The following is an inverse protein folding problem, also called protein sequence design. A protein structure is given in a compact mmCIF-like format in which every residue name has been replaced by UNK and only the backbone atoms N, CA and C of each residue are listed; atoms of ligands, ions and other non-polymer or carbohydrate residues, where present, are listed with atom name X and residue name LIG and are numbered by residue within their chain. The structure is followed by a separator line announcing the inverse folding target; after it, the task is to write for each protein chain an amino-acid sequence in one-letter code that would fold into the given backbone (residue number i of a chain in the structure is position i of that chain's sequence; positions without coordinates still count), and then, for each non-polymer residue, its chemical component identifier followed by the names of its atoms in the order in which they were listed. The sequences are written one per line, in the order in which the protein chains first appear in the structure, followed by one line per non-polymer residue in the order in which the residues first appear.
data_IF_157991239624
#
_entry.id   IF_157991239624
#
_cell.length_a   1.000
_cell.length_b   1.000
_cell.length_c   1.000
_cell.angle_alpha   90.00
_cell.angle_beta   90.00
_cell.angle_gamma   90.00
#
_symmetry.space_group_name_H-M   'P 1'
#
loop_
_entity.id
_entity.type
_entity.pdbx_description
1 polymer ?
#
# COMPACT_ATOMS: atom_id res chain seq x y z
N UNK A 1 11.28 -2.82 29.24
CA UNK A 1 10.50 -1.61 29.87
C UNK A 1 9.19 -1.64 27.83
N UNK A 2 8.41 -0.91 28.25
CA UNK A 2 7.50 -0.83 27.11
C UNK A 2 7.95 0.76 26.69
N UNK A 3 8.06 1.00 25.46
CA UNK A 3 8.40 2.11 24.78
C UNK A 3 7.65 3.44 24.84
N UNK A 4 7.80 4.86 24.98
CA UNK A 4 7.05 5.91 25.17
C UNK A 4 7.19 6.37 23.42
N UNK A 5 5.78 6.87 22.98
CA UNK A 5 5.35 6.62 21.62
C UNK A 5 5.16 8.32 21.60
N UNK A 6 6.01 9.01 21.03
CA UNK A 6 5.61 10.26 20.65
C UNK A 6 4.60 10.07 18.94
N UNK A 7 3.38 10.51 18.81
CA UNK A 7 3.11 9.66 17.41
C UNK A 7 2.73 11.67 16.85
N UNK A 8 2.88 12.25 15.45
CA UNK A 8 2.94 13.27 15.18
C UNK A 8 3.10 12.81 13.43
N UNK A 9 1.70 11.91 12.65
CA UNK A 9 1.11 11.52 11.87
C UNK A 9 -0.40 11.27 11.33
N UNK A 10 -0.56 11.56 10.03
CA UNK A 10 -2.05 11.26 9.58
C UNK A 10 -2.84 10.11 10.01
N UNK A 11 -1.81 8.80 11.01
CA UNK A 11 -2.50 7.73 11.29
C UNK A 11 -2.52 8.01 12.77
N UNK A 12 -2.09 8.80 13.68
CA UNK A 12 -1.68 9.09 14.54
C UNK A 12 -3.05 8.56 15.66
N UNK A 13 -4.67 8.85 15.43
CA UNK A 13 -5.48 7.93 16.28
C UNK A 13 -5.69 6.60 16.26
N UNK A 14 -5.51 5.51 15.05
CA UNK A 14 -5.21 4.46 14.94
C UNK A 14 -3.96 3.79 15.59
N UNK A 15 -2.69 4.59 15.29
CA UNK A 15 -1.63 4.00 15.98
C UNK A 15 -1.31 4.26 17.34
N UNK A 16 -2.15 5.35 17.67
CA UNK A 16 -2.57 5.09 19.70
C UNK A 16 -3.50 4.18 19.69
N UNK A 17 -4.33 4.03 18.88
CA UNK A 17 -4.99 2.50 19.65
C UNK A 17 -4.43 1.58 19.34
N UNK A 18 -3.86 1.19 18.86
CA UNK A 18 -3.09 0.22 18.34
C UNK A 18 -1.78 0.04 19.27
N UNK A 19 -1.11 0.84 20.08
CA UNK A 19 0.00 1.04 20.63
C UNK A 19 -0.69 0.49 21.77
N UNK A 20 -1.60 1.16 22.32
CA UNK A 20 -2.36 1.46 23.64
C UNK A 20 -2.57 -0.21 23.43
N UNK A 21 -3.52 -0.46 22.83
CA UNK A 21 -3.56 -2.14 23.20
C UNK A 21 -2.73 -2.94 23.47
N UNK A 22 -1.73 -2.59 23.17
CA UNK A 22 0.07 -3.43 22.97
C UNK A 22 0.50 -3.49 24.27
N UNK A 23 0.11 -2.02 25.15
CA UNK A 23 1.01 -1.34 26.08
C UNK A 23 2.20 -0.77 26.10
N UNK A 24 1.92 -0.27 24.93
CA UNK A 24 2.77 1.17 24.74
C UNK A 24 2.07 2.15 25.67
N UNK A 25 3.31 3.21 25.65
CA UNK A 25 2.81 4.76 26.74
C UNK A 25 2.82 5.70 25.19
N UNK A 26 2.21 6.60 25.81
CA UNK A 26 1.92 8.03 24.55
C UNK A 26 2.87 9.00 25.49
N UNK A 27 3.90 9.48 24.77
CA UNK A 27 4.48 10.77 25.03
C UNK A 27 3.96 12.02 23.91
N UNK A 28 3.91 13.18 25.07
CA UNK A 28 3.53 14.18 24.37
C UNK A 28 2.13 13.94 22.99
N UNK A 29 0.88 13.58 23.83
CA UNK A 29 -0.16 13.56 23.20
C UNK A 29 -1.28 14.77 23.15
N UNK A 30 -0.86 15.10 21.87
CA UNK A 30 -1.98 16.28 20.80
C UNK A 30 -3.33 16.45 21.66
N UNK A 31 -3.57 17.80 21.74
CA UNK A 31 -5.39 17.70 22.44
C UNK A 31 -6.25 16.79 21.88
N UNK A 32 -6.48 16.71 20.54
CA UNK A 32 -7.17 15.65 20.00
C UNK A 32 -6.95 14.31 20.20
N UNK A 33 -5.58 13.86 20.11
CA UNK A 33 -5.73 12.59 21.08
C UNK A 33 -5.94 12.31 22.15
N UNK A 34 -5.32 13.45 23.19
CA UNK A 34 -5.94 13.65 24.64
C UNK A 34 -7.28 13.16 24.48
N UNK A 35 -8.22 14.22 23.98
CA UNK A 35 -9.88 14.15 24.18
C UNK A 35 -10.33 12.62 24.05
N UNK A 36 -9.57 11.78 22.49
CA UNK A 36 -10.05 10.65 22.07
C UNK A 36 -10.19 9.48 23.28
N UNK A 37 -8.87 10.13 23.81
CA UNK A 37 -8.39 8.49 24.38
C UNK A 37 -8.05 8.59 26.27
N UNK A 38 -8.80 9.86 26.69
CA UNK A 38 -8.61 10.72 28.05
C UNK A 38 -7.45 10.15 28.25
N UNK A 39 -6.16 10.76 27.98
CA UNK A 39 -5.27 10.93 28.25
C UNK A 39 -4.43 12.41 29.00
N UNK A 40 -4.09 12.09 29.60
CA UNK A 40 -3.32 12.97 30.66
C UNK A 40 -2.05 13.52 29.73
N UNK A 41 -2.07 15.16 29.80
CA UNK A 41 -0.69 15.63 28.95
C UNK A 41 0.61 15.45 29.61
N UNK A 42 1.54 14.71 28.69
CA UNK A 42 2.87 13.97 29.06
C UNK A 42 3.76 15.26 28.36
N UNK A 43 4.63 15.45 29.61
CA UNK A 43 5.93 16.39 28.62
C UNK A 43 7.29 15.34 28.70
N UNK A 44 6.76 14.20 29.56
CA UNK A 44 7.97 13.00 29.44
C UNK A 44 8.76 13.14 27.71
N UNK A 45 10.10 13.05 28.05
CA UNK A 45 10.81 12.26 27.03
C UNK A 45 10.20 11.69 26.24
N UNK A 46 10.25 11.16 24.93
CA UNK A 46 9.88 10.11 24.55
C UNK A 46 11.01 9.12 23.86
N UNK A 47 10.55 7.40 23.62
CA UNK A 47 11.49 6.77 23.11
C UNK A 47 12.00 6.54 21.66
N UNK A 48 10.78 6.51 21.31
CA UNK A 48 10.28 6.74 19.67
C UNK A 48 9.92 7.57 19.20
N UNK A 49 9.71 8.40 17.49
CA UNK A 49 8.94 9.31 17.04
C UNK A 49 8.63 8.97 16.35
N UNK A 50 6.88 8.80 16.15
CA UNK A 50 6.39 7.93 14.80
C UNK A 50 6.19 9.71 13.69
N UNK A 51 6.48 10.13 12.85
CA UNK A 51 6.00 10.91 11.36
C UNK A 51 5.37 10.37 10.42
N UNK A 52 4.90 10.77 9.56
CA UNK A 52 4.53 10.68 8.25
C UNK A 52 5.69 10.69 7.28
N UNK A 53 5.52 9.81 6.36
CA UNK A 53 7.18 10.26 5.57
C UNK A 53 6.15 10.70 4.60
N UNK A 54 7.60 11.58 3.84
CA UNK A 54 6.81 13.04 2.96
C UNK A 54 6.08 12.50 1.94
N UNK A 55 5.82 11.58 1.41
CA UNK A 55 4.77 10.96 0.65
C UNK A 55 3.24 10.63 1.35
N UNK A 56 3.33 10.93 2.62
CA UNK A 56 2.62 10.14 3.39
C UNK A 56 1.94 8.84 2.96
N UNK A 57 2.33 8.09 2.69
CA UNK A 57 2.08 6.43 2.34
C UNK A 57 2.35 5.40 3.10
N UNK A 58 3.19 6.27 4.56
CA UNK A 58 3.62 5.57 5.41
C UNK A 58 4.20 6.41 6.65
N UNK A 59 5.07 5.68 7.65
CA UNK A 59 6.00 6.31 8.39
C UNK A 59 7.53 6.17 8.96
N UNK A 60 7.71 7.41 9.22
CA UNK A 60 9.69 7.59 9.79
C UNK A 60 9.07 7.29 11.30
N UNK A 61 9.99 6.67 11.90
CA UNK A 61 10.31 6.44 12.89
C UNK A 61 11.68 5.61 13.53
N UNK A 62 12.07 7.38 14.40
CA UNK A 62 13.47 7.36 15.10
C UNK A 62 13.28 7.08 16.32
N UNK A 63 14.56 6.59 16.69
CA UNK A 63 14.94 6.51 18.25
C UNK A 63 15.93 5.39 17.95
N UNK A 64 16.32 4.87 19.49
CA UNK A 64 17.36 3.50 19.38
C UNK A 64 17.19 2.38 18.55
N UNK A 65 18.00 2.10 18.20
CA UNK A 65 17.94 0.94 16.67
C UNK A 65 17.05 -0.51 17.11
N UNK A 66 17.07 -0.52 18.65
CA UNK A 66 16.52 -2.02 19.23
C UNK A 66 15.25 -1.94 19.52
N UNK A 67 14.85 -0.35 20.07
CA UNK A 67 13.54 0.09 19.88
C UNK A 67 12.82 -0.04 18.49
N UNK A 68 13.30 0.68 17.73
CA UNK A 68 13.08 0.93 16.15
C UNK A 68 12.47 -0.43 15.39
N UNK A 69 13.26 -1.30 15.50
CA UNK A 69 13.11 -2.98 15.56
C UNK A 69 12.10 -3.75 16.46
N UNK A 70 12.10 -3.36 17.80
CA UNK A 70 10.94 -4.09 18.17
C UNK A 70 9.32 -3.42 17.65
N UNK A 71 9.60 -2.17 17.31
CA UNK A 71 8.16 -1.71 16.99
C UNK A 71 7.89 -1.98 15.42
N UNK A 72 8.85 -2.29 15.17
CA UNK A 72 8.77 -2.39 13.13
C UNK A 72 7.75 -4.23 13.49
N UNK A 73 8.61 -5.08 14.08
CA UNK A 73 8.15 -6.22 14.27
C UNK A 73 6.73 -6.01 14.92
N UNK A 74 6.79 -5.37 15.82
CA UNK A 74 4.76 -5.27 16.26
C UNK A 74 4.32 -4.61 15.40
N UNK A 75 4.43 -4.15 14.57
CA UNK A 75 3.81 -3.50 13.13
C UNK A 75 3.86 -4.41 12.00
N UNK A 76 4.73 -5.48 11.82
CA UNK A 76 4.33 -6.66 10.89
C UNK A 76 3.53 -7.20 11.24
N UNK A 77 3.52 -7.52 12.82
CA UNK A 77 2.57 -8.55 13.94
C UNK A 77 1.47 -8.42 13.75
N UNK A 78 0.63 -6.81 13.64
CA UNK A 78 -0.67 -6.51 13.98
C UNK A 78 -1.18 -6.13 12.67
N UNK A 79 -0.14 -5.53 11.83
CA UNK A 79 -0.32 -5.27 10.83
C UNK A 79 -0.05 -6.44 9.69
N UNK A 80 -0.63 -6.64 8.50
CA UNK A 80 -0.25 -7.31 7.21
C UNK A 80 0.49 -7.32 6.73
N UNK A 81 0.55 -5.74 5.91
CA UNK A 81 2.08 -5.30 4.92
C UNK A 81 2.65 -4.73 5.07
N UNK A 82 2.70 -3.89 6.37
CA UNK A 82 4.22 -3.09 6.28
C UNK A 82 5.28 -3.36 6.08
N UNK A 83 5.69 -2.66 5.02
CA UNK A 83 7.27 -2.86 4.83
C UNK A 83 8.30 -1.80 5.02
N UNK A 84 9.59 -2.34 5.32
CA UNK A 84 10.61 -1.22 5.87
C UNK A 84 11.17 -1.06 4.23
N UNK A 85 11.57 0.24 4.05
CA UNK A 85 12.37 0.54 3.08
C UNK A 85 13.64 0.85 3.29
N UNK A 86 14.09 1.31 4.17
CA UNK A 86 15.41 1.70 4.42
C UNK A 86 15.72 1.91 5.98
N UNK A 87 17.04 1.62 6.85
CA UNK A 87 17.01 2.08 8.20
C UNK A 87 18.35 2.70 8.00
N UNK A 88 18.58 4.06 7.98
CA UNK A 88 19.61 4.94 7.78
C UNK A 88 19.88 5.60 9.30
N UNK A 89 21.40 5.94 9.81
CA UNK A 89 21.55 6.53 10.74
C UNK A 89 21.05 8.07 11.36
N UNK A 90 20.37 8.53 12.24
CA UNK A 90 19.97 9.84 12.49
C UNK A 90 21.19 11.08 12.18
N UNK A 91 20.87 12.33 11.56
CA UNK A 91 22.05 13.16 11.78
C UNK A 91 22.08 13.89 12.75
N UNK A 92 20.83 13.97 13.66
CA UNK A 92 20.90 14.85 14.60
C UNK A 92 21.14 13.62 15.80
N UNK A 93 21.61 12.74 16.35
CA UNK A 93 21.84 11.74 17.18
C UNK A 93 22.05 10.89 16.51
N UNK A 94 23.59 10.51 17.35
CA UNK A 94 24.49 9.27 16.71
C UNK A 94 24.08 7.92 17.21
N UNK A 95 23.60 8.30 18.36
CA UNK A 95 22.94 6.80 18.88
C UNK A 95 21.49 6.23 18.29
N UNK A 96 20.94 7.19 17.38
CA UNK A 96 19.94 6.84 17.03
C UNK A 96 19.34 6.39 15.34
N UNK A 97 18.43 5.77 15.04
CA UNK A 97 18.07 5.35 13.22
C UNK A 97 16.43 6.20 12.94
N UNK A 98 16.57 6.07 11.98
CA UNK A 98 15.28 6.52 11.43
C UNK A 98 15.85 5.05 10.11
N UNK A 99 14.03 4.81 10.89
CA UNK A 99 13.25 3.68 9.65
C UNK A 99 12.69 4.27 9.06
N UNK A 100 12.44 4.02 7.56
CA UNK A 100 11.30 4.22 6.54
C UNK A 100 10.35 2.96 6.67
N UNK A 101 9.22 3.29 6.36
CA UNK A 101 8.05 2.19 6.15
C UNK A 101 6.73 2.55 5.76
N UNK A 102 6.66 1.91 4.09
CA UNK A 102 5.66 1.81 3.96
C UNK A 102 4.09 0.79 4.51
N UNK A 103 3.02 1.65 4.56
CA UNK A 103 1.96 1.39 5.26
C UNK A 103 1.11 1.03 3.33
N UNK A 104 0.92 -0.31 2.80
CA UNK A 104 -0.04 -0.51 1.73
C UNK A 104 -1.58 -0.98 2.42
N UNK A 105 -1.98 -1.19 1.20
CA UNK A 105 -3.59 -1.12 1.39
C UNK A 105 -4.41 -1.40 2.80
N UNK A 106 -3.93 -2.85 2.87
CA UNK A 106 -4.06 -3.73 3.74
C UNK A 106 -4.03 -2.92 5.51
N UNK A 107 -2.91 -2.49 5.83
CA UNK A 107 -2.45 -1.95 6.92
C UNK A 107 -3.01 -0.52 7.36
N UNK A 108 -3.59 -0.05 5.91
CA UNK A 108 -4.10 1.37 6.13
C UNK A 108 -5.60 0.70 6.01
N UNK A 109 -6.19 -0.38 5.42
CA UNK A 109 -7.54 -0.57 5.96
C UNK A 109 -7.85 -0.89 7.29
N UNK A 110 -6.58 -1.84 8.02
CA UNK A 110 -6.95 -2.04 9.30
C UNK A 110 -6.60 -0.80 10.35
N UNK A 111 -5.66 0.19 9.80
CA UNK A 111 -5.84 1.06 10.74
C UNK A 111 -7.22 2.05 10.54
N UNK A 112 -7.86 2.07 9.39
CA UNK A 112 -8.99 2.81 9.21
C UNK A 112 -10.25 1.85 10.18
N UNK A 113 -10.18 1.15 10.13
CA UNK A 113 -11.08 0.21 11.04
C UNK A 113 -10.84 0.07 12.68
N UNK A 114 -9.22 0.91 13.58
CA UNK A 114 -9.00 0.82 14.40
C UNK A 114 -9.71 2.49 14.89
N UNK A 115 -9.46 3.13 13.90
CA UNK A 115 -9.87 4.27 13.96
C UNK A 115 -11.14 4.28 14.12
N UNK A 116 -12.22 3.73 13.15
CA UNK A 116 -13.50 3.98 13.24
C UNK A 116 -14.30 3.11 14.75
N UNK A 117 -13.05 2.34 15.37
CA UNK A 117 -13.55 2.67 17.14
C UNK A 117 -13.54 3.15 18.09
N UNK A 118 -13.11 4.42 17.32
CA UNK A 118 -12.89 5.94 18.45
C UNK A 118 -13.82 7.32 17.78
N UNK A 119 -13.50 7.19 16.53
CA UNK A 119 -14.46 8.16 15.91
C UNK A 119 -15.17 8.23 14.80
N UNK A 120 -16.16 8.60 14.54
CA UNK A 120 -17.16 8.83 13.60
C UNK A 120 -15.93 8.37 12.37
N UNK A 121 -15.55 7.67 11.31
CA UNK A 121 -14.44 7.75 10.15
C UNK A 121 -14.80 7.00 8.97
N UNK A 122 -14.99 7.44 7.64
CA UNK A 122 -15.41 7.34 6.49
C UNK A 122 -14.15 5.71 6.44
N UNK A 123 -14.63 4.87 5.22
CA UNK A 123 -13.85 3.78 4.66
C UNK A 123 -12.37 4.47 4.37
N UNK A 124 -11.31 4.20 4.08
CA UNK A 124 -10.46 4.71 3.09
C UNK A 124 -9.95 5.85 3.66
N UNK A 125 -10.18 6.46 5.14
CA UNK A 125 -9.36 7.59 5.41
C UNK A 125 -8.55 8.21 4.89
N UNK A 126 -7.74 7.17 5.52
CA UNK A 126 -6.14 7.84 5.45
C UNK A 126 -5.36 7.77 3.93
N UNK A 127 -5.93 7.15 2.97
CA UNK A 127 -6.03 7.01 1.26
C UNK A 127 -6.38 8.81 0.98
N UNK A 128 -7.62 8.53 1.78
CA UNK A 128 -8.01 9.63 0.70
C UNK A 128 -8.02 10.92 1.31
N UNK A 129 -7.33 10.87 2.82
CA UNK A 129 -6.42 12.37 3.63
C UNK A 129 -5.27 12.27 2.68
N UNK A 130 -4.60 11.35 1.97
CA UNK A 130 -3.64 11.80 1.28
C UNK A 130 -4.09 12.33 -0.46
N UNK A 131 -5.39 11.89 -0.54
CA UNK A 131 -5.48 11.98 -2.27
C UNK A 131 -6.44 13.87 -1.69
N UNK A 132 -7.02 13.87 -1.02
CA UNK A 132 -7.76 15.45 -0.99
C UNK A 132 -8.14 15.59 0.54
N UNK A 133 -7.27 15.84 1.61
CA UNK A 133 -7.58 16.43 2.84
C UNK A 133 -8.89 17.20 3.21
N UNK A 134 -9.20 18.04 2.58
CA UNK A 134 -10.33 18.99 2.29
C UNK A 134 -11.76 18.63 1.75
N UNK A 135 -11.54 17.83 1.19
CA UNK A 135 -13.05 16.77 0.68
C UNK A 135 -13.27 15.81 1.73
N UNK A 136 -11.84 15.23 2.44
CA UNK A 136 -12.78 14.05 3.07
C UNK A 136 -13.28 14.72 4.54
N UNK A 137 -12.35 15.96 4.56
CA UNK A 137 -13.08 16.76 6.08
C UNK A 137 -14.44 17.16 6.06
N UNK A 138 -14.42 17.20 4.92
CA UNK A 138 -16.02 17.96 4.26
C UNK A 138 -16.90 17.09 4.54
N UNK A 139 -16.64 15.98 3.96
CA UNK A 139 -17.63 14.48 3.91
C UNK A 139 -16.95 13.56 5.52
N UNK A 140 -16.18 13.79 6.10
CA UNK A 140 -16.39 13.47 7.61
C UNK A 140 -17.33 14.39 8.60
N UNK A 141 -17.14 15.50 8.34
CA UNK A 141 -18.55 16.36 9.07
C UNK A 141 -19.75 16.17 8.35
N UNK A 142 -20.14 15.96 7.47
CA UNK A 142 -21.21 15.12 6.73
C UNK A 142 -21.93 14.03 7.35
N UNK A 143 -20.55 12.81 7.69
CA UNK A 143 -20.90 11.67 7.81
C UNK A 143 -21.35 11.76 9.98
N UNK A 144 -20.65 13.02 10.80
CA UNK A 144 -21.00 13.29 12.00
C UNK A 144 -22.60 13.74 12.26
N UNK A 145 -23.04 13.86 11.32
CA UNK A 145 -24.77 14.97 10.69
C UNK A 145 -25.48 13.74 10.58
N UNK A 146 -25.13 12.74 9.58
CA UNK A 146 -25.74 11.29 9.30
C UNK A 146 -24.70 10.36 9.05
N UNK A 147 -25.13 9.25 10.08
CA UNK A 147 -24.24 8.06 10.19
C UNK A 147 -24.59 7.02 9.12
N UNK A 148 -25.59 7.30 8.98
CA UNK A 148 -26.28 5.98 7.95
C UNK A 148 -26.10 6.28 6.53
N UNK A 149 -25.77 7.18 6.48
CA UNK A 149 -24.96 7.75 5.00
C UNK A 149 -23.56 7.42 4.67
N UNK A 150 -23.05 7.05 5.68
CA UNK A 150 -21.36 6.28 5.27
C UNK A 150 -21.29 6.31 3.86
N UNK A 151 -21.68 4.85 3.30
CA UNK A 151 -21.46 4.27 2.52
C UNK A 151 -21.52 5.18 1.32
N UNK A 152 -22.82 5.77 1.19
CA UNK A 152 -23.43 6.70 -0.18
C UNK A 152 -22.34 8.10 0.03
N UNK A 153 -22.14 8.63 1.39
CA UNK A 153 -20.69 9.71 1.50
C UNK A 153 -19.32 9.08 0.84
N UNK A 154 -18.69 7.92 1.64
CA UNK A 154 -17.69 7.24 0.94
C UNK A 154 -18.01 7.01 -0.30
N UNK A 155 -18.80 6.30 -1.04
CA UNK A 155 -18.66 5.99 -2.80
C UNK A 155 -18.71 7.27 -3.61
N UNK A 156 -19.50 8.33 -3.06
CA UNK A 156 -19.74 9.63 -3.64
C UNK A 156 -18.30 10.39 -3.37
N UNK A 157 -17.25 10.13 -2.64
CA UNK A 157 -16.24 10.63 -2.17
C UNK A 157 -15.11 9.99 -3.06
N UNK A 158 -14.92 9.00 -3.16
CA UNK A 158 -14.35 8.31 -3.83
C UNK A 158 -14.36 8.11 -5.35
N UNK A 159 -15.77 8.01 -5.56
CA UNK A 159 -15.34 8.81 -7.51
C UNK A 159 -15.40 10.14 -7.72
N UNK A 160 -15.56 11.16 -6.59
CA UNK A 160 -15.15 12.42 -7.10
C UNK A 160 -14.08 12.84 -6.88
N UNK A 161 -13.05 12.58 -5.57
CA UNK A 161 -11.72 12.33 -6.18
C UNK A 161 -10.62 11.31 -6.38
N UNK A 162 -11.26 10.40 -7.18
CA UNK A 162 -10.56 8.97 -7.71
C UNK A 162 -10.63 9.12 -9.22
N UNK A 163 -12.34 8.20 -9.07
CA UNK A 163 -12.81 7.68 -10.81
C UNK A 163 -12.79 8.88 -11.72
N UNK A 164 -13.52 9.79 -11.15
CA UNK A 164 -13.60 10.73 -12.07
C UNK A 164 -12.43 11.81 -12.57
N UNK A 165 -11.67 12.23 -11.87
CA UNK A 165 -10.04 13.04 -12.16
C UNK A 165 -9.46 11.87 -13.18
N UNK A 166 -9.34 10.20 -13.12
CA UNK A 166 -8.56 9.39 -13.73
C UNK A 166 -9.44 9.23 -14.72
N UNK A 167 -10.43 9.46 -15.38
CA UNK A 167 -11.42 9.35 -16.51
C UNK A 167 -11.20 10.27 -17.01
N UNK A 168 -11.12 11.52 -16.90
CA UNK A 168 -10.59 12.63 -17.54
C UNK A 168 -9.35 12.70 -17.68
N UNK A 169 -8.07 12.51 -16.80
CA UNK A 169 -6.87 12.13 -17.84
C UNK A 169 -7.29 11.46 -19.19
N UNK A 170 -7.33 10.22 -19.02
CA UNK A 170 -7.51 9.18 -20.00
C UNK A 170 -5.95 8.16 -20.26
N UNK A 171 -4.73 9.06 -19.28
CA UNK A 171 -3.56 8.24 -18.75
C UNK A 171 -3.55 8.04 -17.05
N UNK A 172 -3.06 6.43 -17.32
CA UNK A 172 -2.94 5.82 -15.89
C UNK A 172 -1.55 5.59 -16.04
N UNK A 173 -1.42 6.20 -15.00
CA UNK A 173 0.36 5.96 -14.41
C UNK A 173 -0.23 4.71 -12.97
N UNK A 174 0.39 3.94 -13.16
CA UNK A 174 0.77 2.32 -12.21
C UNK A 174 2.54 3.09 -11.36
N UNK A 175 1.88 3.21 -10.45
CA UNK A 175 3.05 3.44 -9.28
C UNK A 175 3.73 1.90 -8.84
N UNK A 176 4.96 1.23 -8.65
CA UNK A 176 5.02 0.18 -8.70
C UNK A 176 6.45 0.22 -8.11
N UNK A 177 6.00 0.29 -6.55
CA UNK A 177 6.40 0.36 -5.44
C UNK A 177 7.71 -0.79 -5.20
N UNK A 178 8.78 -0.95 -4.95
CA UNK A 178 9.60 -2.19 -4.55
C UNK A 178 10.06 -1.84 -2.97
N UNK A 179 10.35 -2.99 -2.28
CA UNK A 179 10.45 -2.84 -0.76
C UNK A 179 11.94 -2.15 -0.79
N UNK A 180 13.20 -2.67 -2.21
CA UNK A 180 14.54 -2.35 -1.77
C UNK A 180 14.79 -0.57 -1.86
N UNK A 181 13.21 -0.04 -2.27
CA UNK A 181 13.31 2.14 -2.09
C UNK A 181 13.90 2.56 -3.27
N UNK A 182 14.46 1.54 -4.32
CA UNK A 182 14.81 2.33 -5.55
C UNK A 182 13.72 2.45 -6.59
N UNK A 183 13.47 4.11 -6.84
CA UNK A 183 12.22 4.77 -7.59
C UNK A 183 12.40 4.12 -8.75
N UNK A 184 11.06 3.49 -9.40
CA UNK A 184 10.92 2.97 -10.51
C UNK A 184 10.18 4.09 -11.18
N UNK A 185 10.42 4.10 -12.40
CA UNK A 185 9.83 4.98 -13.10
C UNK A 185 7.92 4.33 -13.57
N UNK A 186 7.10 5.12 -12.64
CA UNK A 186 6.03 4.40 -13.05
C UNK A 186 5.13 4.11 -14.46
N UNK A 187 4.93 3.32 -14.88
CA UNK A 187 4.36 2.43 -16.25
C UNK A 187 3.11 3.20 -16.25
N UNK A 188 3.14 3.65 -17.80
CA UNK A 188 2.43 4.93 -18.10
C UNK A 188 1.37 3.82 -19.38
N UNK A 189 0.06 4.28 -19.84
CA UNK A 189 -0.59 3.79 -20.60
C UNK A 189 -2.28 4.82 -21.05
N UNK A 190 -2.89 4.07 -21.90
CA UNK A 190 -4.00 5.18 -22.00
C UNK A 190 -4.99 4.27 -21.25
N UNK A 191 -6.17 4.71 -20.95
CA UNK A 191 -7.32 3.99 -20.22
C UNK A 191 -8.29 3.48 -21.25
N UNK A 192 -8.46 2.01 -21.09
CA UNK A 192 -8.92 1.53 -22.24
C UNK A 192 -10.87 1.20 -21.35
N UNK A 193 -10.92 1.37 -19.76
CA UNK A 193 -11.97 0.92 -19.21
C UNK A 193 -11.81 1.69 -17.57
N UNK A 194 -12.65 1.72 -17.10
CA UNK A 194 -13.04 2.08 -15.76
C UNK A 194 -14.30 2.08 -15.16
N UNK A 195 -14.40 0.97 -14.26
CA UNK A 195 -15.60 1.03 -13.45
C UNK A 195 -15.30 1.48 -12.01
N UNK A 196 -16.34 1.02 -10.69
CA UNK A 196 -16.11 1.12 -9.61
C UNK A 196 -14.86 0.57 -8.74
N UNK A 197 -14.32 -0.53 -9.50
CA UNK A 197 -13.58 -1.03 -8.77
C UNK A 197 -12.44 -1.69 -9.85
N UNK A 198 -12.84 -2.02 -11.11
CA UNK A 198 -11.93 -2.56 -12.46
C UNK A 198 -11.15 -0.92 -12.92
N UNK A 199 -10.08 -1.41 -13.22
CA UNK A 199 -9.24 -0.27 -14.00
C UNK A 199 -8.44 -1.32 -15.09
N UNK A 200 -8.46 -0.78 -16.37
CA UNK A 200 -7.86 -1.65 -17.79
C UNK A 200 -7.29 -0.56 -18.47
N UNK A 201 -6.02 -0.68 -19.04
CA UNK A 201 -5.39 0.27 -19.71
C UNK A 201 -4.26 -0.79 -20.61
N UNK A 202 -3.88 0.34 -21.99
CA UNK A 202 -2.95 -0.27 -22.85
C UNK A 202 -1.66 0.83 -22.44
N UNK A 203 -0.55 -0.20 -22.78
CA UNK A 203 0.62 -0.02 -22.74
C UNK A 203 0.90 -0.23 -24.34
N UNK A 204 1.65 0.86 -24.91
CA UNK A 204 2.79 -0.01 -25.64
C UNK A 204 4.18 0.44 -25.89
N UNK A 205 4.95 -0.71 -26.35
CA UNK A 205 6.21 -0.83 -26.43
C UNK A 205 7.08 -0.48 -27.35
N UNK A 206 8.53 -0.03 -27.38
CA UNK A 206 9.04 0.39 -28.54
C UNK A 206 10.11 -0.32 -28.76
N UNK A 207 10.77 -1.13 -27.45
CA UNK A 207 11.61 -1.86 -28.12
C UNK A 207 11.68 -2.89 -26.22
N UNK A 208 12.75 -4.10 -26.38
CA UNK A 208 12.84 -4.55 -25.08
C UNK A 208 12.53 -6.16 -25.01
N UNK A 209 12.67 -6.86 -23.86
CA UNK A 209 11.74 -7.97 -23.81
C UNK A 209 10.50 -8.00 -22.81
N UNK A 210 9.79 -9.17 -22.51
CA UNK A 210 8.69 -9.11 -21.57
C UNK A 210 9.09 -9.60 -20.23
N UNK A 211 8.63 -8.70 -19.79
CA UNK A 211 9.65 -9.49 -18.10
C UNK A 211 9.00 -10.38 -17.89
N UNK A 212 10.04 -11.15 -17.17
CA UNK A 212 9.51 -12.80 -17.10
C UNK A 212 9.14 -13.88 -18.13
N UNK A 213 8.43 -13.58 -19.46
CA UNK A 213 8.63 -14.14 -20.41
C UNK A 213 9.46 -14.28 -21.23
N UNK A 214 10.80 -13.85 -21.05
CA UNK A 214 11.75 -14.02 -21.35
C UNK A 214 11.57 -14.00 -23.40
N UNK A 215 10.47 -13.24 -23.90
CA UNK A 215 10.85 -13.38 -25.26
C UNK A 215 10.98 -11.53 -25.69
N UNK A 216 11.42 -11.74 -27.16
CA UNK A 216 11.16 -10.12 -27.42
C UNK A 216 10.11 -9.75 -27.85
N UNK A 217 10.19 -7.77 -27.71
CA UNK A 217 8.86 -7.75 -28.10
C UNK A 217 8.88 -7.13 -29.71
N UNK A 218 7.79 -7.86 -30.19
CA UNK A 218 7.48 -7.70 -31.38
C UNK A 218 7.38 -5.90 -32.01
N UNK A 219 7.30 -5.80 -32.92
CA UNK A 219 6.81 -4.45 -33.38
C UNK A 219 5.70 -4.05 -33.65
N UNK A 220 4.54 -3.70 -32.69
CA UNK A 220 3.26 -3.25 -32.62
C UNK A 220 2.58 -3.87 -31.43
N UNK A 221 3.26 -4.69 -30.92
CA UNK A 221 3.15 -5.60 -29.64
C UNK A 221 2.22 -4.37 -28.92
N UNK A 222 1.53 -5.25 -28.40
CA UNK A 222 0.81 -4.19 -26.53
C UNK A 222 0.92 -5.01 -25.62
N UNK A 223 0.50 -4.38 -24.21
CA UNK A 223 0.26 -4.80 -22.90
C UNK A 223 -1.32 -4.65 -22.89
N UNK A 224 -1.86 -5.31 -22.29
CA UNK A 224 -3.10 -5.03 -21.37
C UNK A 224 -3.30 -5.44 -20.24
N UNK A 225 -3.12 -4.15 -19.37
CA UNK A 225 -3.14 -4.08 -17.71
C UNK A 225 -4.35 -4.28 -17.40
N UNK A 226 -4.62 -4.98 -16.27
CA UNK A 226 -5.84 -5.22 -15.49
C UNK A 226 -5.81 -5.26 -14.30
N UNK A 227 -6.59 -4.43 -13.34
CA UNK A 227 -6.41 -3.88 -12.02
C UNK A 227 -7.62 -3.96 -11.63
N UNK A 228 -7.95 -4.49 -10.12
CA UNK A 228 -8.62 -4.52 -9.45
C UNK A 228 -8.74 -3.92 -8.06
N UNK A 229 -9.31 -2.70 -7.73
CA UNK A 229 -9.33 -2.40 -6.29
C UNK A 229 -9.55 -3.85 -5.31
N UNK A 230 -8.01 -3.59 -4.26
CA UNK A 230 -8.31 -4.39 -3.33
C UNK A 230 -7.28 -5.49 -3.75
N UNK A 231 -7.28 -6.11 -4.79
CA UNK A 231 -6.63 -7.52 -5.26
C UNK A 231 -4.88 -7.58 -4.78
N UNK A 232 -4.72 -8.68 -4.64
CA UNK A 232 -3.61 -8.74 -4.17
C UNK A 232 -2.78 -9.28 -5.78
N UNK A 233 -3.23 -9.06 -7.00
CA UNK A 233 -2.10 -9.32 -8.08
C UNK A 233 -2.32 -8.24 -8.92
N UNK A 234 -1.73 -8.11 -10.12
CA UNK A 234 -2.04 -7.25 -11.25
C UNK A 234 -1.75 -8.13 -12.42
N UNK A 235 -2.73 -7.73 -13.17
CA UNK A 235 -2.76 -9.14 -14.35
C UNK A 235 -2.27 -7.85 -15.53
N UNK A 236 -0.95 -8.36 -16.16
CA UNK A 236 -0.26 -7.75 -17.43
C UNK A 236 -0.95 -9.30 -18.95
N UNK A 237 -1.63 -8.74 -19.88
CA UNK A 237 -1.75 -9.83 -21.13
C UNK A 237 -1.17 -8.95 -22.17
N UNK A 238 -0.14 -9.62 -22.94
CA UNK A 238 0.73 -9.37 -23.79
C UNK A 238 0.19 -10.07 -25.03
N UNK A 239 -0.50 -9.08 -26.07
CA UNK A 239 -0.47 -9.50 -27.46
C UNK A 239 0.38 -8.76 -28.25
N UNK A 240 0.57 -9.45 -29.90
CA UNK A 240 1.40 -9.34 -30.51
C UNK A 240 0.53 -8.01 -31.33
N UNK A 241 0.48 -7.21 -32.63
CA UNK A 241 0.15 -6.69 -33.54
C UNK A 241 -1.19 -6.80 -33.92
N UNK A 242 -1.18 -8.32 -34.34
CA UNK A 242 -2.15 -8.97 -34.79
C UNK A 242 -3.56 -9.32 -33.59
N UNK A 243 -2.90 -8.78 -32.42
CA UNK A 243 -3.87 -9.40 -31.46
C UNK A 243 -3.70 -10.72 -30.39
N UNK A 244 -2.81 -11.63 -31.38
CA UNK A 244 -2.63 -13.35 -30.65
C UNK A 244 -2.29 -12.70 -29.23
N UNK A 245 -2.33 -13.68 -28.31
CA UNK A 245 -1.87 -13.57 -27.01
C UNK A 245 -0.76 -14.65 -26.88
N UNK A 246 1.00 -13.79 -26.29
CA UNK A 246 1.68 -13.96 -26.20
C UNK A 246 2.30 -15.06 -24.82
N UNK A 247 1.47 -14.23 -23.90
CA UNK A 247 1.29 -14.33 -22.67
C UNK A 247 0.85 -13.96 -21.67
N UNK A 248 0.76 -14.14 -20.16
CA UNK A 248 0.24 -13.50 -19.12
C UNK A 248 0.82 -13.49 -18.28
N UNK A 249 1.03 -12.15 -17.51
CA UNK A 249 1.96 -12.09 -16.37
C UNK A 249 1.54 -11.45 -15.06
N UNK A 250 1.32 -12.19 -13.63
CA UNK A 250 0.22 -11.80 -12.67
C UNK A 250 1.46 -11.34 -11.94
N UNK A 251 1.48 -10.24 -11.40
CA UNK A 251 2.57 -9.51 -10.66
C UNK A 251 1.69 -9.77 -9.36
N UNK A 252 2.50 -10.62 -8.04
CA UNK A 252 1.96 -10.55 -6.73
C UNK A 252 2.27 -9.35 -6.09
N UNK A 253 1.50 -8.48 -5.41
CA UNK A 253 1.88 -7.43 -4.78
C UNK A 253 0.66 -7.02 -3.73
N UNK A 254 0.69 -6.12 -2.52
CA UNK A 254 0.04 -5.69 -1.53
C UNK A 254 -1.28 -5.17 -2.35
N UNK A 255 -2.40 -5.00 -1.77
CA UNK A 255 -3.54 -4.53 -2.40
C UNK A 255 -3.82 -3.06 -3.00
N UNK A 256 -3.66 -3.34 -4.31
CA UNK A 256 -3.83 -2.40 -5.09
C UNK A 256 -4.73 -1.32 -4.88
N UNK A 257 -4.30 -0.42 -4.50
CA UNK A 257 -5.08 1.26 -4.16
C UNK A 257 -5.34 2.31 -5.75
N UNK A 258 -6.51 2.52 -5.81
CA UNK A 258 -6.89 3.42 -6.82
C UNK A 258 -6.54 4.81 -6.46
N UNK A 259 -6.35 5.86 -7.36
CA UNK A 259 -5.66 6.96 -6.94
C UNK A 259 -5.70 7.71 -8.24
N UNK A 260 -6.10 9.08 -8.09
CA UNK A 260 -6.37 10.18 -9.38
C UNK A 260 -5.88 10.00 -10.36
N UNK A 261 -4.52 9.59 -10.49
CA UNK A 261 -3.48 9.33 -11.53
C UNK A 261 -3.73 8.02 -11.73
N UNK A 262 -4.37 6.66 -11.57
CA UNK A 262 -4.24 5.63 -11.80
C UNK A 262 -3.92 4.35 -10.60
N UNK A 263 -3.22 3.98 -10.22
CA UNK A 263 -3.08 3.19 -9.06
C UNK A 263 -1.59 2.74 -8.83
N UNK A 264 -1.83 2.45 -7.58
CA UNK A 264 -0.43 2.19 -6.50
C UNK A 264 -0.48 0.43 -5.64
N UNK A 265 0.77 -0.04 -5.36
CA UNK A 265 1.06 -0.94 -5.16
C UNK A 265 2.62 -1.43 -4.65
N UNK A 266 2.55 -2.41 -3.43
CA UNK A 266 3.86 -2.53 -3.70
C UNK A 266 4.77 -4.43 -4.21
N UNK A 267 5.35 -4.14 -4.74
CA UNK A 267 5.55 -5.29 -5.30
C UNK A 267 6.33 -6.21 -4.08
N UNK A 268 5.85 -7.07 -4.30
CA UNK A 268 6.16 -8.79 -3.69
C UNK A 268 7.41 -9.41 -4.23
N UNK A 269 7.73 -9.31 -5.45
CA UNK A 269 8.97 -9.71 -6.28
C UNK A 269 8.50 -11.34 -6.29
N UNK A 270 6.96 -11.34 -6.83
CA UNK A 270 7.01 -12.93 -6.81
C UNK A 270 5.95 -12.83 -8.08
N UNK A 271 6.36 -13.77 -9.26
CA UNK A 271 5.22 -13.58 -10.19
C UNK A 271 4.82 -14.63 -10.69
N UNK A 272 3.43 -15.15 -11.56
CA UNK A 272 3.03 -16.00 -12.53
C UNK A 272 2.78 -15.69 -13.45
N UNK A 273 3.37 -16.61 -14.22
CA UNK A 273 3.56 -16.44 -15.88
C UNK A 273 2.84 -17.50 -16.40
N UNK A 274 2.29 -17.34 -17.71
CA UNK A 274 1.41 -18.19 -18.88
C UNK A 274 2.07 -17.74 -20.06
N UNK A 275 2.69 -18.45 -20.22
CA UNK A 275 3.19 -18.34 -22.45
C UNK A 275 1.80 -18.81 -22.55
N UNK A 276 1.27 -18.38 -23.63
CA UNK A 276 0.56 -19.07 -24.65
C UNK A 276 0.84 -20.38 -25.00
N UNK A 277 -0.84 -21.26 -24.54
CA UNK A 277 0.05 -22.94 -24.63
C UNK A 277 0.79 -23.33 -23.06
N UNK A 278 1.63 -22.80 -22.88
CA UNK A 278 2.06 -23.52 -21.80
C UNK A 278 1.21 -23.68 -20.54
N UNK A 279 1.85 -24.70 -19.61
CA UNK A 279 1.35 -24.46 -18.34
C UNK A 279 1.70 -23.00 -17.44
N UNK A 280 1.25 -22.61 -16.28
CA UNK A 280 1.83 -21.64 -15.55
C UNK A 280 3.30 -21.64 -14.71
N UNK A 281 3.76 -21.10 -14.59
CA UNK A 281 4.90 -21.31 -13.60
C UNK A 281 5.14 -20.05 -12.88
N UNK A 282 6.01 -20.20 -11.70
CA UNK A 282 6.18 -19.18 -10.54
C UNK A 282 7.53 -18.81 -10.85
N UNK A 283 7.82 -17.63 -10.97
CA UNK A 283 9.13 -17.20 -10.58
C UNK A 283 9.38 -16.11 -9.71
N UNK A 284 10.69 -16.08 -9.08
CA UNK A 284 11.74 -15.18 -7.98
C UNK A 284 10.80 -15.45 -6.73
N UNK A 285 10.30 -16.61 -6.41
CA UNK A 285 10.41 -17.18 -4.60
C UNK A 285 11.28 -17.03 -4.08
N UNK A 286 12.57 -17.10 -4.49
CA UNK A 286 14.03 -16.96 -3.15
C UNK A 286 13.90 -15.59 -2.91
N UNK A 287 12.96 -14.00 -3.84
CA UNK A 287 13.56 -12.78 -3.57
C UNK A 287 12.76 -12.21 -2.65
N UNK A 288 11.24 -13.23 -2.70
CA UNK A 288 10.21 -13.11 -1.06
C UNK A 288 10.61 -13.07 -0.25
N UNK A 289 11.09 -14.46 -0.08
CA UNK A 289 11.69 -15.37 1.18
C UNK A 289 12.64 -14.89 1.75
N UNK A 290 13.52 -14.19 1.26
CA UNK A 290 15.14 -13.02 1.44
C UNK A 290 14.31 -11.82 2.06
N UNK A 291 13.37 -11.15 1.31
CA UNK A 291 12.83 -10.03 1.95
C UNK A 291 12.22 -10.04 3.70
N UNK A 292 11.33 -11.48 3.29
CA UNK A 292 11.35 -11.73 4.70
C UNK A 292 12.04 -11.96 6.15
N UNK A 293 13.39 -13.01 5.71
CA UNK A 293 14.74 -13.34 6.64
C UNK A 293 15.28 -11.85 7.13
N UNK A 294 15.14 -11.29 6.02
CA UNK A 294 15.64 -9.79 5.98
C UNK A 294 14.95 -9.09 6.83
N UNK A 295 13.95 -9.29 7.36
CA UNK A 295 12.74 -8.19 7.84
C UNK A 295 11.77 -7.42 7.62
N UNK A 296 12.11 -7.45 6.00
CA UNK A 296 12.12 -6.18 5.42
C UNK A 296 10.19 -6.26 5.41
N UNK A 297 10.04 -7.30 5.42
CA UNK A 297 8.21 -7.54 5.28
C UNK A 297 8.45 -8.80 6.44
N UNK A 298 6.90 -8.89 6.67
CA UNK A 298 6.39 -9.93 8.24
C UNK A 298 6.48 -11.26 7.44
N UNK A 299 6.58 -11.95 8.06
CA UNK A 299 6.09 -13.65 7.36
C UNK A 299 4.70 -13.88 6.97
N UNK A 300 3.89 -13.05 7.65
CA UNK A 300 2.19 -13.40 7.31
C UNK A 300 2.41 -12.78 5.81
N UNK A 301 2.95 -11.32 5.55
CA UNK A 301 2.99 -11.27 4.08
C UNK A 301 3.60 -12.00 3.52
N UNK A 302 4.51 -12.87 3.76
CA UNK A 302 5.30 -14.10 2.66
C UNK A 302 3.92 -14.66 2.54
N UNK A 303 3.01 -15.33 3.66
CA UNK A 303 2.64 -16.73 3.75
C UNK A 303 1.49 -16.29 2.46
N UNK A 304 1.21 -14.91 2.67
CA UNK A 304 -0.28 -14.54 1.84
C UNK A 304 0.22 -14.02 0.54
N UNK A 305 1.26 -13.68 -0.03
CA UNK A 305 1.63 -13.42 -1.15
C UNK A 305 2.26 -15.07 -1.93
N UNK A 306 2.55 -15.97 -1.09
CA UNK A 306 2.03 -17.52 -1.89
C UNK A 306 1.12 -18.22 -1.79
N UNK A 307 0.17 -17.80 -0.84
CA UNK A 307 -1.17 -18.74 -1.31
C UNK A 307 -1.87 -17.85 -2.45
N UNK A 308 -1.81 -16.38 -2.32
CA UNK A 308 -2.47 -15.63 -3.97
C UNK A 308 -1.65 -16.24 -5.00
N UNK A 309 -0.19 -16.75 -4.88
CA UNK A 309 0.35 -17.09 -6.23
C UNK A 309 -0.34 -18.40 -6.19
N UNK A 310 -0.12 -19.06 -5.59
CA UNK A 310 -0.48 -20.47 -5.38
C UNK A 310 -2.44 -20.48 -5.94
N UNK A 311 -2.91 -20.07 -5.84
CA UNK A 311 -4.71 -19.71 -6.29
C UNK A 311 -4.93 -18.91 -7.78
N UNK A 312 -3.75 -18.35 -8.02
CA UNK A 312 -3.90 -17.80 -9.57
C UNK A 312 -3.58 -19.26 -10.25
N UNK A 313 -1.68 -19.57 -9.67
CA UNK A 313 -1.40 -20.89 -10.53
C UNK A 313 -2.74 -22.05 -10.63
N UNK A 314 -3.22 -22.23 -9.57
CA UNK A 314 -4.59 -23.26 -9.58
C UNK A 314 -5.78 -23.23 -10.25
N UNK A 315 -6.22 -21.61 -10.70
CA UNK A 315 -6.64 -20.79 -11.46
C UNK A 315 -6.47 -21.04 -13.26
N UNK A 316 -5.49 -21.20 -13.78
CA UNK A 316 -5.02 -21.20 -14.54
C UNK A 316 -4.67 -22.40 -15.50
N UNK A 317 -4.79 -23.47 -14.70
CA UNK A 317 -4.52 -25.05 -15.16
C UNK A 317 -6.13 -25.46 -15.51
N UNK A 318 -7.38 -24.55 -14.37
CA UNK A 318 -8.52 -25.21 -14.81
C UNK A 318 -9.27 -24.36 -16.25
#
# INVERSE_FOLDING_TARGET
MSSRLKIRSIYATALTRLTLDAGYLIADPSSKIRDRFGLQPSVEPHDLLIQDREDLQGLEVSGEPERVCQFLTFLQEKLVDPVLLEIIPSEDDEASVIASIELPGAAKEILDFLRLSITPTLYRHHRLRIIDSKALDHAEKRLCEDPERREAIEKQLFRDSVLLPLEKSGVVRLEHMRPSGKAMRPREGLLISLDDNNLRFRRTFSQGRYDGLDLPIGNGDYGITEIREGEWYVKHSYHNRDGTLIGEYFNINTPVELYPYGARYLDLEVDVIRRAGESPFLIDREKLTLLSRQGFIGTALEARAMQVADSIMQSLHQ
#
